data_IF_968772628580
#
_entry.id   IF_968772628580
#
_cell.length_a   1.000
_cell.length_b   1.000
_cell.length_c   1.000
_cell.angle_alpha   90.00
_cell.angle_beta   90.00
_cell.angle_gamma   90.00
#
_symmetry.space_group_name_H-M   'P 1'
#
loop_
_entity.id
_entity.type
_entity.pdbx_description
1 polymer ?
#
# COMPACT_ATOMS: atom_id res chain seq x y z
N UNK A 1 -27.68 7.22 -25.37
CA UNK A 1 -27.60 7.87 -24.18
C UNK A 1 -28.00 6.83 -23.34
N UNK A 2 -28.77 5.52 -23.51
CA UNK A 2 -29.00 4.50 -22.38
C UNK A 2 -27.87 3.42 -22.55
N UNK A 3 -27.52 3.25 -23.88
CA UNK A 3 -26.52 2.09 -24.45
C UNK A 3 -24.84 2.19 -23.86
N UNK A 4 -24.50 4.06 -23.71
CA UNK A 4 -23.03 4.47 -23.12
C UNK A 4 -23.54 4.49 -21.75
N UNK A 5 -24.95 4.89 -20.97
CA UNK A 5 -24.64 4.38 -19.58
C UNK A 5 -24.44 3.17 -19.14
N UNK A 6 -25.40 1.86 -19.83
CA UNK A 6 -24.74 0.74 -19.59
C UNK A 6 -23.58 0.25 -20.02
N UNK A 7 -22.76 0.67 -20.38
CA UNK A 7 -21.75 0.32 -21.14
C UNK A 7 -20.45 1.08 -20.17
N UNK A 8 -20.63 2.19 -19.71
CA UNK A 8 -19.83 2.42 -18.61
C UNK A 8 -20.14 1.80 -17.28
N UNK A 9 -21.28 1.38 -17.15
CA UNK A 9 -22.15 1.02 -16.02
C UNK A 9 -21.24 -0.35 -15.64
N UNK A 10 -21.26 -1.18 -17.05
CA UNK A 10 -20.60 -2.65 -17.14
C UNK A 10 -19.15 -2.31 -16.58
N UNK A 11 -18.65 -1.25 -17.33
CA UNK A 11 -16.97 -1.46 -17.08
C UNK A 11 -16.87 -1.08 -16.16
N UNK A 12 -17.31 -0.46 -15.19
CA UNK A 12 -17.23 0.08 -13.71
C UNK A 12 -17.21 -1.07 -12.39
N UNK A 13 -18.31 -1.99 -12.92
CA UNK A 13 -18.68 -3.30 -12.31
C UNK A 13 -17.31 -3.97 -12.46
N UNK A 14 -16.95 -3.76 -13.55
CA UNK A 14 -15.73 -5.41 -14.03
C UNK A 14 -14.74 -4.83 -13.12
N UNK A 15 -14.33 -3.39 -13.69
CA UNK A 15 -13.19 -2.65 -12.86
C UNK A 15 -13.15 -3.03 -10.99
N UNK A 16 -14.47 -2.60 -10.74
CA UNK A 16 -14.68 -2.80 -9.22
C UNK A 16 -14.37 -4.57 -8.76
N UNK A 17 -14.89 -5.13 -9.59
CA UNK A 17 -14.69 -6.81 -9.04
C UNK A 17 -13.54 -7.22 -9.72
N UNK A 18 -11.98 -6.79 -11.07
CA UNK A 18 -10.98 -6.97 -10.56
C UNK A 18 -10.58 -6.35 -9.46
N UNK A 19 -10.26 -4.93 -9.21
CA UNK A 19 -9.93 -4.81 -7.91
C UNK A 19 -9.89 -5.45 -6.53
N UNK A 20 -11.19 -5.93 -6.37
CA UNK A 20 -11.99 -6.50 -5.17
C UNK A 20 -10.84 -8.08 -5.04
N UNK A 21 -10.97 -8.61 -6.52
CA UNK A 21 -10.16 -10.00 -6.61
C UNK A 21 -8.74 -9.93 -6.52
N UNK A 22 -7.76 -8.62 -6.64
CA UNK A 22 -6.42 -8.33 -6.39
C UNK A 22 -6.51 -8.50 -4.57
N UNK A 23 -7.24 -7.20 -4.03
CA UNK A 23 -7.30 -7.28 -2.47
C UNK A 23 -8.00 -8.55 -2.02
N UNK A 24 -8.74 -9.36 -2.40
CA UNK A 24 -8.71 -10.43 -2.13
C UNK A 24 -7.42 -11.51 -2.25
N UNK A 25 -6.83 -11.89 -3.29
CA UNK A 25 -5.97 -12.45 -3.37
C UNK A 25 -4.49 -11.80 -2.17
N UNK A 26 -4.55 -10.46 -2.07
CA UNK A 26 -3.53 -10.11 -1.54
C UNK A 26 -3.63 -10.26 -0.23
N UNK A 27 -4.77 -10.27 0.54
CA UNK A 27 -5.30 -10.90 2.01
C UNK A 27 -4.86 -12.03 2.15
N UNK A 28 -5.32 -13.35 1.32
CA UNK A 28 -4.65 -14.50 1.50
C UNK A 28 -3.61 -14.52 1.46
N UNK A 29 -2.48 -13.88 0.84
CA UNK A 29 -1.34 -13.94 0.98
C UNK A 29 -0.93 -13.33 1.92
N UNK A 30 -1.24 -12.52 2.32
CA UNK A 30 -0.87 -11.87 3.90
C UNK A 30 -1.35 -12.90 5.22
N UNK A 31 -2.30 -13.33 5.02
CA UNK A 31 -2.68 -14.97 6.21
C UNK A 31 -1.58 -15.57 5.60
N UNK A 32 -1.00 -16.27 4.46
CA UNK A 32 0.37 -17.19 4.21
C UNK A 32 1.23 -16.45 4.96
N UNK A 33 1.78 -15.23 4.25
CA UNK A 33 3.69 -15.23 4.47
C UNK A 33 3.49 -14.40 5.65
N UNK A 34 2.36 -13.97 6.72
CA UNK A 34 2.25 -12.90 7.64
C UNK A 34 1.50 -13.10 8.61
N UNK A 35 0.68 -14.49 8.25
CA UNK A 35 -0.25 -15.21 9.36
C UNK A 35 -1.22 -13.90 10.03
N UNK A 36 -1.81 -12.83 9.13
CA UNK A 36 -2.79 -12.21 9.33
C UNK A 36 -3.25 -11.12 8.32
N UNK A 37 -4.13 -10.73 7.75
CA UNK A 37 -4.55 -10.12 6.65
C UNK A 37 -4.97 -8.24 7.22
N UNK A 38 -4.65 -7.37 7.06
CA UNK A 38 -4.76 -5.99 6.96
C UNK A 38 -5.87 -5.24 5.81
N UNK A 39 -6.07 -6.07 5.10
CA UNK A 39 -6.72 -5.36 3.77
C UNK A 39 -8.48 -5.89 4.44
N UNK A 40 -8.59 -7.24 3.85
CA UNK A 40 -9.79 -7.81 4.35
C UNK A 40 -9.75 -8.65 6.02
N UNK A 41 -10.61 -8.69 6.77
CA UNK A 41 -10.93 -9.67 8.02
C UNK A 41 -11.03 -10.73 8.11
N UNK A 42 -9.58 -11.36 7.30
CA UNK A 42 -10.11 -12.51 7.54
C UNK A 42 -9.07 -13.52 8.41
N UNK A 43 -9.80 -14.64 9.32
CA UNK A 43 -9.17 -15.11 10.23
C UNK A 43 -7.50 -15.26 10.34
N UNK A 44 -7.04 -14.74 11.32
CA UNK A 44 -5.54 -14.68 11.65
C UNK A 44 -4.95 -16.40 12.07
N UNK A 45 -4.14 -16.37 11.70
CA UNK A 45 -3.09 -17.63 11.77
C UNK A 45 -3.12 -17.63 13.65
N UNK A 46 -3.05 -19.28 13.72
CA UNK A 46 -2.80 -18.95 15.34
C UNK A 46 -1.87 -18.93 15.94
N UNK A 47 -0.69 -18.45 16.69
CA UNK A 47 0.20 -18.42 17.56
C UNK A 47 1.20 -17.34 17.38
N UNK A 48 0.55 -15.82 17.00
CA UNK A 48 1.07 -14.42 16.76
C UNK A 48 1.42 -14.41 18.43
N UNK A 49 2.72 -13.99 18.55
CA UNK A 49 3.24 -13.38 19.99
C UNK A 49 3.42 -12.13 19.69
N UNK A 50 3.25 -11.25 20.19
CA UNK A 50 4.03 -10.03 20.44
C UNK A 50 5.33 -9.77 20.07
N UNK A 51 5.63 -9.23 19.43
CA UNK A 51 7.00 -8.97 18.54
C UNK A 51 7.57 -7.44 19.49
N UNK A 52 8.68 -7.21 19.20
CA UNK A 52 9.71 -6.47 20.14
C UNK A 52 9.30 -4.82 19.38
N UNK A 53 8.71 -3.70 20.11
CA UNK A 53 8.42 -2.94 19.77
C UNK A 53 9.75 -2.20 19.23
N UNK A 54 10.28 -1.35 18.37
CA UNK A 54 11.41 -0.49 17.65
C UNK A 54 11.12 0.51 17.19
N UNK A 55 11.90 1.57 17.38
CA UNK A 55 11.47 2.90 16.76
C UNK A 55 10.86 3.11 15.53
N UNK A 56 10.53 1.88 14.38
CA UNK A 56 10.51 1.87 13.56
C UNK A 56 8.80 1.26 13.21
N UNK A 57 8.25 1.07 14.92
CA UNK A 57 7.39 0.75 14.72
C UNK A 57 6.45 0.73 16.31
N UNK A 58 7.07 2.42 16.49
CA UNK A 58 6.67 2.88 17.41
C UNK A 58 4.26 3.10 17.83
N UNK A 59 4.29 3.34 17.01
CA UNK A 59 2.49 3.52 16.60
C UNK A 59 2.06 2.09 16.02
N UNK A 60 2.78 1.35 15.75
CA UNK A 60 2.31 -0.18 14.68
C UNK A 60 2.57 -1.12 15.71
N UNK A 61 1.69 -2.53 16.39
CA UNK A 61 1.64 -3.45 17.08
C UNK A 61 2.09 -4.34 15.98
N UNK A 62 3.77 -4.44 16.43
CA UNK A 62 4.49 -5.38 15.66
C UNK A 62 4.00 -7.01 16.31
N UNK A 63 4.20 -7.92 15.53
CA UNK A 63 3.89 -9.81 16.40
C UNK A 63 5.03 -10.77 15.57
N UNK A 64 5.67 -11.70 16.24
CA UNK A 64 6.57 -12.67 15.78
C UNK A 64 5.13 -13.80 15.04
N UNK A 65 5.64 -14.13 13.70
CA UNK A 65 5.18 -14.92 13.12
C UNK A 65 6.00 -16.20 12.57
N UNK A 66 5.40 -17.42 12.84
CA UNK A 66 6.28 -18.73 12.50
C UNK A 66 5.85 -19.08 10.86
N UNK A 67 6.87 -18.35 10.06
CA UNK A 67 6.45 -18.89 8.62
C UNK A 67 7.32 -20.03 8.03
N UNK A 68 6.80 -21.11 8.01
CA UNK A 68 7.17 -22.35 7.70
C UNK A 68 8.70 -22.91 8.28
N UNK A 69 8.48 -22.55 10.05
CA UNK A 69 10.05 -22.74 11.05
C UNK A 69 10.79 -21.62 10.72
N UNK A 70 10.36 -20.33 9.68
CA UNK A 70 11.11 -19.50 9.71
C UNK A 70 10.20 -18.21 10.77
N UNK A 71 10.92 -17.95 11.86
CA UNK A 71 10.20 -16.89 12.73
C UNK A 71 11.25 -15.47 12.03
N UNK A 72 9.85 -14.60 11.67
CA UNK A 72 9.78 -13.42 11.21
C UNK A 72 9.06 -12.36 12.58
N UNK A 73 9.70 -11.30 12.15
CA UNK A 73 8.97 -9.83 12.43
C UNK A 73 8.06 -9.08 11.68
N UNK A 74 6.98 -8.81 11.94
CA UNK A 74 5.39 -8.35 11.16
C UNK A 74 5.06 -7.21 11.67
N UNK A 75 4.86 -5.96 10.79
CA UNK A 75 4.68 -4.96 11.01
C UNK A 75 3.65 -4.49 10.65
N UNK A 76 3.19 -3.30 10.79
CA UNK A 76 2.14 -3.18 9.27
C UNK A 76 2.94 -1.88 8.02
N UNK A 77 3.92 -1.91 8.40
CA UNK A 77 4.82 -0.72 6.87
C UNK A 77 5.18 -2.00 5.91
N UNK A 78 5.71 -2.83 6.73
CA UNK A 78 5.90 -4.34 5.86
C UNK A 78 5.03 -5.26 5.33
N UNK A 79 3.96 -5.28 5.95
CA UNK A 79 2.52 -5.88 5.15
C UNK A 79 2.25 -4.86 3.79
N UNK A 80 2.21 -3.22 4.06
CA UNK A 80 1.82 -2.50 3.02
C UNK A 80 2.87 -2.53 2.04
N UNK A 81 4.12 -2.70 1.90
CA UNK A 81 5.08 -2.51 1.24
C UNK A 81 4.50 -3.96 0.61
N UNK A 82 4.41 -5.28 0.84
CA UNK A 82 4.09 -6.52 0.20
C UNK A 82 2.60 -5.76 -0.62
N UNK A 83 1.88 -5.60 0.11
CA UNK A 83 0.38 -5.70 -0.91
C UNK A 83 0.90 -4.54 -2.20
N UNK A 84 1.71 -3.34 -2.46
CA UNK A 84 2.09 -2.65 -3.52
C UNK A 84 2.70 -3.53 -4.15
N UNK A 85 3.37 -4.27 -3.43
CA UNK A 85 4.50 -5.05 -4.52
C UNK A 85 3.91 -5.95 -5.33
N UNK A 86 2.47 -6.77 -4.51
CA UNK A 86 2.50 -7.85 -4.83
C UNK A 86 1.07 -7.43 -5.61
N UNK A 87 0.25 -6.72 -5.09
CA UNK A 87 -0.84 -6.34 -6.07
C UNK A 87 -0.76 -5.70 -7.38
N UNK A 88 0.32 -4.54 -7.55
CA UNK A 88 0.84 -3.93 -8.87
C UNK A 88 1.33 -5.22 -9.73
N UNK A 89 2.18 -6.24 -9.17
CA UNK A 89 2.39 -7.37 -10.09
C UNK A 89 1.71 -8.05 -10.73
N UNK A 90 0.45 -8.46 -9.31
CA UNK A 90 -0.74 -9.48 -10.18
C UNK A 90 -1.58 -8.47 -11.53
N UNK A 91 -1.56 -7.21 -11.27
CA UNK A 91 -2.33 -6.63 -12.46
C UNK A 91 -1.11 -6.42 -13.27
N UNK A 92 -0.09 -6.31 -13.59
CA UNK A 92 0.72 -6.67 -14.57
C UNK A 92 1.42 -8.01 -15.46
N UNK A 93 0.81 -8.65 -14.48
CA UNK A 93 0.81 -10.35 -15.01
C UNK A 93 -0.17 -10.52 -15.79
N UNK A 94 -1.33 -10.02 -15.40
CA UNK A 94 -2.54 -9.74 -16.04
C UNK A 94 -3.16 -9.38 -16.99
N UNK A 95 -2.89 -7.61 -16.38
CA UNK A 95 -3.22 -6.95 -17.60
C UNK A 95 -2.12 -6.42 -18.47
N UNK A 96 -0.93 -6.49 -18.35
CA UNK A 96 0.65 -5.77 -18.34
C UNK A 96 0.67 -4.49 -17.84
N UNK A 97 1.83 -4.02 -18.06
CA UNK A 97 2.74 -2.86 -17.44
C UNK A 97 2.02 -1.49 -17.42
N UNK A 98 1.16 -1.19 -18.14
CA UNK A 98 0.75 0.38 -18.65
C UNK A 98 -0.77 0.04 -17.60
N UNK A 99 -2.01 -1.13 -18.29
CA UNK A 99 -2.91 -1.05 -17.34
C UNK A 99 -2.76 -1.13 -15.56
N UNK A 100 -1.58 -2.06 -15.10
CA UNK A 100 -1.09 -1.97 -14.09
C UNK A 100 -1.07 -1.00 -13.08
N UNK A 101 0.00 -0.11 -14.38
CA UNK A 101 0.67 1.12 -13.80
C UNK A 101 -0.53 2.44 -13.30
N UNK A 102 -1.94 2.86 -14.39
CA UNK A 102 -2.88 3.39 -14.29
C UNK A 102 -3.87 2.93 -13.15
N UNK A 103 -4.10 1.51 -12.68
CA UNK A 103 -4.77 1.24 -11.72
C UNK A 103 -4.00 1.88 -10.57
N UNK A 104 -2.83 1.03 -10.47
CA UNK A 104 -2.38 1.44 -8.84
C UNK A 104 -2.30 2.83 -8.79
N UNK A 105 -1.96 3.62 -9.63
CA UNK A 105 -2.01 5.55 -10.06
C UNK A 105 -3.16 5.54 -9.52
N UNK A 106 -4.62 5.24 -9.61
CA UNK A 106 -5.53 5.40 -9.66
C UNK A 106 -5.90 5.22 -8.00
N UNK A 107 -4.97 4.32 -7.47
CA UNK A 107 -5.56 3.54 -5.98
C UNK A 107 -4.52 4.61 -4.72
N UNK A 108 -3.70 5.44 -5.68
CA UNK A 108 -2.71 6.36 -4.52
C UNK A 108 -3.72 7.27 -4.51
N UNK A 109 -4.38 8.15 -5.87
CA UNK A 109 -5.43 9.17 -6.07
C UNK A 109 -6.31 8.50 -4.90
N UNK A 110 -7.16 7.63 -4.68
CA UNK A 110 -8.33 7.32 -4.19
C UNK A 110 -7.72 6.97 -2.18
N UNK A 111 -6.84 6.34 -2.59
CA UNK A 111 -6.69 6.46 -0.72
C UNK A 111 -6.14 7.84 -0.35
N UNK A 112 -5.71 8.39 -1.02
CA UNK A 112 -5.29 10.04 -0.93
C UNK A 112 -6.92 10.59 -0.39
N UNK A 113 -6.93 10.63 -1.75
CA UNK A 113 -8.89 11.78 -1.47
C UNK A 113 -9.79 10.71 -0.64
N UNK A 114 -9.49 10.06 0.06
CA UNK A 114 -10.72 9.55 1.17
C UNK A 114 -9.80 9.57 2.46
N UNK A 115 -8.72 9.90 2.91
CA UNK A 115 -7.84 10.12 4.25
C UNK A 115 -8.76 11.40 4.82
N UNK A 116 -9.51 11.39 5.88
CA UNK A 116 -10.33 11.94 6.74
C UNK A 116 -8.93 13.03 7.61
N UNK A 117 -7.46 12.97 7.79
CA UNK A 117 -7.05 13.47 8.78
C UNK A 117 -6.49 14.26 8.28
N UNK A 118 -6.01 14.70 6.84
CA UNK A 118 -5.82 15.52 5.91
C UNK A 118 -4.14 14.79 5.37
N UNK A 119 -3.13 15.73 5.18
CA UNK A 119 -1.87 14.96 4.62
C UNK A 119 -0.53 15.41 5.25
N UNK A 120 -0.49 14.59 5.78
CA UNK A 120 1.46 15.11 6.63
C UNK A 120 2.56 14.57 5.66
N UNK A 121 3.51 14.79 6.02
CA UNK A 121 4.89 14.34 5.77
C UNK A 121 5.17 13.50 5.32
N UNK A 122 4.59 12.55 6.76
CA UNK A 122 4.73 10.88 6.59
C UNK A 122 3.68 10.03 5.29
N UNK A 123 2.88 10.81 5.08
CA UNK A 123 1.96 10.35 4.22
C UNK A 123 2.18 11.02 3.00
N UNK A 124 3.18 11.50 2.62
CA UNK A 124 4.40 12.19 1.41
C UNK A 124 5.36 10.99 1.60
N UNK A 125 5.83 10.75 2.24
CA UNK A 125 7.18 10.02 2.15
C UNK A 125 6.62 8.38 2.33
N UNK A 126 5.33 7.85 2.49
CA UNK A 126 4.93 6.81 2.68
C UNK A 126 4.38 6.50 0.84
N UNK A 127 3.66 7.50 0.62
CA UNK A 127 3.28 7.46 -1.14
C UNK A 127 4.51 7.20 -1.85
N UNK A 128 5.59 7.19 -1.67
CA UNK A 128 6.92 7.38 -2.86
C UNK A 128 7.14 6.31 -2.49
N UNK A 129 7.32 5.72 -0.88
CA UNK A 129 7.67 3.88 -1.13
C UNK A 129 6.77 3.35 -1.63
N UNK A 130 5.59 3.45 -1.91
CA UNK A 130 4.16 2.78 -1.95
C UNK A 130 4.19 3.15 -4.08
N UNK A 131 4.98 4.11 -4.61
CA UNK A 131 4.81 4.07 -5.61
C UNK A 131 5.79 3.42 -6.56
N UNK A 132 6.90 4.00 -5.44
CA UNK A 132 8.38 2.54 -6.00
C UNK A 132 8.19 1.26 -5.53
N UNK A 133 7.73 0.98 -4.72
CA UNK A 133 7.06 -0.63 -4.56
C UNK A 133 6.32 -1.06 -5.75
N UNK A 134 5.08 0.07 -6.12
CA UNK A 134 4.73 -0.65 -7.41
C UNK A 134 5.00 -0.62 -8.24
N UNK A 135 6.75 0.21 -8.78
CA UNK A 135 7.57 -0.16 -9.94
C UNK A 135 7.82 -1.78 -9.98
N UNK A 136 8.36 -2.01 -8.62
CA UNK A 136 9.08 -3.26 -8.46
C UNK A 136 8.16 -4.30 -8.42
N UNK A 137 6.92 -4.72 -8.16
CA UNK A 137 5.89 -5.24 -8.00
C UNK A 137 6.00 -6.12 -10.25
N UNK A 138 5.70 -4.81 -10.55
CA UNK A 138 5.54 -4.56 -11.76
C UNK A 138 6.02 -5.23 -12.81
N UNK A 139 7.75 -4.84 -12.24
CA UNK A 139 8.97 -5.49 -13.16
C UNK A 139 9.26 -7.26 -12.85
N UNK A 140 8.57 -7.26 -11.44
CA UNK A 140 8.74 -8.57 -10.85
C UNK A 140 7.80 -9.61 -11.79
N UNK A 141 6.99 -9.40 -12.07
CA UNK A 141 5.82 -9.73 -12.79
C UNK A 141 6.06 -9.98 -14.25
N UNK A 142 6.48 -9.04 -15.05
CA UNK A 142 7.03 -9.19 -16.09
C UNK A 142 8.15 -10.11 -16.90
N UNK A 143 9.22 -10.47 -15.60
CA UNK A 143 10.04 -11.05 -15.26
C UNK A 143 9.44 -12.42 -14.92
N UNK A 144 8.36 -12.93 -14.42
CA UNK A 144 7.25 -13.97 -13.99
C UNK A 144 6.84 -14.36 -15.83
N UNK A 145 6.65 -13.60 -15.69
CA UNK A 145 5.71 -13.86 -17.21
C UNK A 145 6.80 -14.03 -18.31
N UNK A 146 7.72 -13.75 -17.88
CA UNK A 146 8.84 -13.72 -19.19
C UNK A 146 9.38 -15.42 -19.17
N UNK A 147 9.16 -16.10 -18.01
CA UNK A 147 9.38 -17.46 -17.86
C UNK A 147 8.43 -18.20 -18.42
N UNK A 148 7.54 -17.81 -19.27
CA UNK A 148 6.25 -18.27 -19.43
C UNK A 148 5.20 -18.84 -18.33
N UNK A 149 5.22 -18.32 -17.05
CA UNK A 149 4.67 -18.95 -16.23
C UNK A 149 3.22 -18.39 -16.18
N UNK A 150 2.06 -19.18 -16.10
CA UNK A 150 0.51 -18.43 -15.77
C UNK A 150 -0.02 -19.29 -14.50
N UNK A 151 -1.15 -18.68 -14.62
CA UNK A 151 -2.16 -18.89 -13.15
C UNK A 151 -1.39 -18.93 -11.90
N UNK A 152 -1.93 -20.02 -11.65
CA UNK A 152 -1.14 -20.74 -9.69
C UNK A 152 0.39 -20.33 -9.66
N UNK A 153 1.05 -21.28 -10.71
CA UNK A 153 2.55 -20.81 -10.91
C UNK A 153 3.28 -19.56 -11.22
N UNK A 154 2.67 -18.87 -11.51
CA UNK A 154 3.31 -17.78 -11.83
C UNK A 154 2.98 -16.40 -10.23
N UNK A 155 1.59 -16.80 -9.67
CA UNK A 155 1.25 -16.06 -8.75
C UNK A 155 2.53 -16.63 -7.46
N UNK A 156 2.73 -17.69 -7.25
CA UNK A 156 3.51 -18.44 -6.45
C UNK A 156 4.68 -18.04 -6.35
N UNK A 157 5.42 -17.90 -8.04
CA UNK A 157 6.92 -17.53 -8.32
C UNK A 157 6.81 -16.02 -8.31
N UNK A 158 5.82 -15.10 -8.14
CA UNK A 158 6.33 -13.80 -7.89
C UNK A 158 6.09 -13.50 -6.77
N UNK A 159 5.11 -14.29 -5.56
CA UNK A 159 5.23 -14.11 -4.06
C UNK A 159 6.65 -14.66 -4.03
N UNK A 160 7.10 -15.75 -4.15
CA UNK A 160 8.74 -15.87 -3.75
C UNK A 160 9.32 -14.98 -4.22
N UNK A 161 9.50 -13.82 -5.36
CA UNK A 161 10.76 -13.47 -5.82
C UNK A 161 10.54 -12.08 -4.73
N UNK A 162 9.22 -11.76 -4.20
CA UNK A 162 8.65 -10.64 -3.67
C UNK A 162 9.14 -10.85 -2.38
N UNK A 163 9.14 -11.96 -1.62
CA UNK A 163 10.11 -12.44 -0.48
C UNK A 163 11.77 -12.65 -0.58
N UNK A 164 12.17 -12.94 -1.54
CA UNK A 164 13.76 -12.57 -1.85
C UNK A 164 13.85 -11.05 -1.96
N UNK A 165 13.01 -10.57 -2.53
CA UNK A 165 13.45 -8.99 -2.66
C UNK A 165 13.35 -8.33 -1.09
N UNK A 166 12.14 -8.67 -0.69
CA UNK A 166 11.79 -7.59 0.88
C UNK A 166 13.08 -8.10 2.06
N UNK A 167 14.06 -9.35 1.82
CA UNK A 167 15.11 -9.95 2.46
C UNK A 167 16.16 -8.87 1.85
N UNK A 168 16.21 -8.31 0.81
CA UNK A 168 17.64 -7.09 0.25
C UNK A 168 17.21 -5.80 0.79
N UNK A 169 17.63 -5.34 1.79
CA UNK A 169 17.73 -3.97 2.29
C UNK A 169 18.10 -3.20 1.11
N UNK A 170 18.42 -3.15 0.00
CA UNK A 170 18.77 -1.98 -1.04
C UNK A 170 17.85 -1.88 -1.80
N UNK A 171 16.94 -2.56 -2.16
CA UNK A 171 15.98 -2.77 -2.93
C UNK A 171 14.62 -2.91 -2.67
N UNK A 172 13.94 -2.62 -1.28
CA UNK A 172 12.93 -2.69 -0.87
C UNK A 172 13.30 -1.68 -0.05
N UNK A 173 11.93 -1.12 0.57
CA UNK A 173 11.93 -0.08 1.69
C UNK A 173 10.98 -0.25 3.02
N UNK A 174 11.09 -0.95 4.20
CA UNK A 174 10.45 -1.77 4.65
C UNK A 174 9.34 -0.75 5.68
N UNK A 175 9.71 0.26 5.65
CA UNK A 175 9.27 1.59 6.29
C UNK A 175 9.46 3.02 5.52
N UNK A 176 8.43 4.06 5.56
CA UNK A 176 8.74 5.40 4.80
C UNK A 176 9.52 6.00 6.23
N UNK A 177 10.39 5.48 7.33
CA UNK A 177 11.42 6.23 8.00
C UNK A 177 12.73 5.61 7.19
N UNK A 178 12.62 4.84 6.45
CA UNK A 178 13.99 4.64 5.79
C UNK A 178 14.23 6.05 5.21
N UNK A 179 15.65 6.01 5.21
CA UNK A 179 16.36 7.00 5.22
C UNK A 179 16.61 7.40 3.53
N UNK A 180 16.40 6.41 2.92
CA UNK A 180 16.27 5.95 1.51
C UNK A 180 15.18 6.88 0.57
N UNK A 181 14.06 6.90 1.00
CA UNK A 181 12.64 6.81 0.79
C UNK A 181 12.74 8.53 0.63
N UNK A 182 13.48 9.47 1.96
CA UNK A 182 13.37 10.79 1.15
C UNK A 182 14.30 11.28 -0.06
N UNK A 183 15.64 10.48 -0.16
CA UNK A 183 15.91 10.23 -1.72
C UNK A 183 14.94 9.25 -2.66
N UNK A 184 13.71 9.36 -2.53
CA UNK A 184 13.56 8.45 -3.94
C UNK A 184 12.76 9.99 -4.53
N UNK A 185 12.39 9.67 -5.92
CA UNK A 185 11.82 11.00 -6.84
C UNK A 185 11.18 11.36 -6.87
N UNK A 186 10.49 12.11 -7.07
CA UNK A 186 8.89 12.70 -6.80
C UNK A 186 8.00 12.01 -7.38
N UNK A 187 6.55 11.74 -7.12
CA UNK A 187 5.36 10.84 -7.32
C UNK A 187 5.40 10.87 -9.18
N UNK A 188 5.76 12.55 -9.71
CA UNK A 188 5.43 13.01 -11.35
C UNK A 188 6.88 11.73 -12.37
N UNK A 189 8.18 11.78 -11.39
CA UNK A 189 8.74 10.83 -11.75
C UNK A 189 8.46 9.70 -11.34
N UNK A 190 8.13 8.80 -10.95
CA UNK A 190 7.34 7.90 -10.31
C UNK A 190 6.20 6.97 -10.84
N UNK A 191 5.61 8.02 -11.62
CA UNK A 191 4.52 7.67 -12.96
C UNK A 191 3.25 8.10 -12.77
N UNK A 192 3.21 8.92 -11.46
CA UNK A 192 1.63 9.29 -11.23
C UNK A 192 2.09 11.32 -10.99
N UNK A 193 1.70 11.90 -11.69
CA UNK A 193 1.85 13.16 -11.94
C UNK A 193 0.54 13.80 -10.96
N UNK A 194 0.51 14.95 -10.54
CA UNK A 194 -0.82 15.57 -9.84
C UNK A 194 -1.55 14.97 -9.05
N UNK A 195 -0.63 14.07 -7.95
CA UNK A 195 -1.22 13.05 -7.21
C UNK A 195 -1.51 14.60 -5.71
N UNK A 196 -2.24 14.81 -5.22
CA UNK A 196 -2.62 16.34 -4.60
C UNK A 196 -1.68 16.63 -3.24
N UNK A 197 -1.36 17.00 -2.91
CA UNK A 197 -0.49 17.63 -1.43
C UNK A 197 -1.13 18.52 -0.34
N UNK A 198 -3.12 18.53 -0.79
CA UNK A 198 -3.92 18.60 0.20
C UNK A 198 -4.65 18.23 -0.29
N UNK A 199 -5.64 17.66 0.94
CA UNK A 199 -7.44 16.66 0.40
C UNK A 199 -8.22 17.70 0.80
N UNK A 200 -9.04 17.22 -0.06
CA UNK A 200 -10.52 18.00 0.48
C UNK A 200 -10.79 18.24 2.07
N UNK A 201 -10.38 17.89 2.88
CA UNK A 201 -10.43 17.76 3.89
C UNK A 201 -9.23 18.78 4.95
N UNK A 202 -8.18 18.88 4.53
CA UNK A 202 -7.44 19.85 4.46
C UNK A 202 -8.38 21.34 4.59
N UNK A 203 -8.97 21.30 3.53
CA UNK A 203 -9.68 22.57 3.31
C UNK A 203 -10.55 22.91 4.47
N UNK A 204 -11.12 22.03 5.22
CA UNK A 204 -12.18 21.66 6.34
C UNK A 204 -11.27 21.90 7.42
N UNK A 205 -10.80 21.34 7.66
CA UNK A 205 -9.64 20.96 9.01
C UNK A 205 -9.07 22.38 9.93
N UNK A 206 -8.58 23.34 8.29
CA UNK A 206 -8.17 24.94 8.32
C UNK A 206 -9.01 25.70 9.24
N UNK A 207 -10.54 25.04 9.28
CA UNK A 207 -11.57 26.24 10.47
C UNK A 207 -11.13 25.59 11.57
N UNK A 208 -11.32 24.92 11.87
CA UNK A 208 -11.07 24.17 13.39
C UNK A 208 -10.05 24.02 14.04
N UNK A 209 -9.25 24.09 13.80
CA UNK A 209 -7.74 24.09 14.32
C UNK A 209 -7.41 25.52 14.83
N UNK A 210 -7.49 26.58 13.88
CA UNK A 210 -7.66 27.73 14.10
C UNK A 210 -7.88 28.70 15.25
N UNK A 211 -9.61 27.92 15.51
CA UNK A 211 -10.50 28.29 16.67
C UNK A 211 -10.25 27.41 17.78
N UNK A 212 -9.20 26.19 17.85
CA UNK A 212 -9.14 25.43 19.43
C UNK A 212 -7.23 26.02 19.44
N UNK A 213 -6.65 26.71 18.68
CA UNK A 213 -5.77 27.07 18.99
C UNK A 213 -5.83 28.91 20.05
N UNK A 214 -6.65 29.31 18.97
CA UNK A 214 -7.01 31.02 20.01
C UNK A 214 -8.16 30.85 21.49
N UNK A 215 -8.84 29.56 21.18
CA UNK A 215 -9.48 29.25 22.76
C UNK A 215 -8.29 28.65 23.99
N UNK A 216 -7.36 27.73 23.30
CA UNK A 216 -6.17 27.62 24.85
C UNK A 216 -5.01 28.76 24.40
N UNK A 217 -4.93 29.69 23.71
CA UNK A 217 -4.11 30.80 23.96
C UNK A 217 -4.82 32.00 24.42
N UNK A 218 -6.25 32.31 24.57
CA UNK A 218 -6.79 33.21 25.39
C UNK A 218 -6.72 32.74 27.05
N UNK A 219 -7.04 31.25 27.24
CA UNK A 219 -7.27 30.82 28.47
C UNK A 219 -6.18 30.53 29.29
N UNK A 220 -4.72 30.81 28.44
CA UNK A 220 -3.49 31.17 29.44
C UNK A 220 -2.89 32.30 29.63
N UNK A 221 -4.18 33.41 29.49
CA UNK A 221 -3.36 34.98 29.61
C UNK A 221 -4.69 34.86 30.97
N UNK A 222 -5.41 33.96 31.38
CA UNK A 222 -6.36 34.56 32.63
C UNK A 222 -6.19 33.97 33.94
N UNK A 223 -4.72 33.54 34.07
CA UNK A 223 -4.01 32.85 34.92
C UNK A 223 -2.41 33.72 35.28
#
# INVERSE_FOLDING_TARGET
MRSILLIVAAAAIAIGAYTFSIIWRASLAEVELFGSSRLLPLPARPGLVPGPCGPRTYFNRSYLYNRNGEKIIVYTDKINCFQHIYGSGLAALELGELPAHLLFCANEFAEYTFDHNGVTIEDLLDRRKDLAHNIIGRKLALAVKNEGLTGSQADERLKSMILLEMKNPRRVYLSYLDPRVAALPSEATLGCPGLPNKNVFNFGIGFTHTTRQWISASLARIH
#
